data_IF_329660474992
#
_entry.id   IF_329660474992
#
_cell.length_a   1.000
_cell.length_b   1.000
_cell.length_c   1.000
_cell.angle_alpha   90.00
_cell.angle_beta   90.00
_cell.angle_gamma   90.00
#
_symmetry.space_group_name_H-M   'P 1'
#
loop_
_entity.id
_entity.type
_entity.pdbx_description
1 polymer ?
#
# COMPACT_ATOMS: atom_id res chain seq x y z
N UNK A 1 32.84 31.79 27.26
CA UNK A 1 31.95 30.85 26.26
C UNK A 1 30.80 31.56 26.05
N UNK A 2 30.62 32.82 25.95
CA UNK A 2 30.05 33.26 25.19
C UNK A 2 29.86 33.55 23.47
N UNK A 3 31.03 33.03 23.22
CA UNK A 3 30.93 33.31 21.77
C UNK A 3 30.90 32.18 20.73
N UNK A 4 30.75 30.86 21.11
CA UNK A 4 30.74 29.81 20.38
C UNK A 4 29.29 29.69 19.96
N UNK A 5 27.92 30.45 21.10
CA UNK A 5 26.60 30.06 20.55
C UNK A 5 26.35 31.14 20.25
N UNK A 6 26.85 31.71 19.80
CA UNK A 6 26.36 32.82 18.72
C UNK A 6 26.57 32.83 17.00
N UNK A 7 27.78 32.09 17.16
CA UNK A 7 28.61 31.89 15.68
C UNK A 7 27.88 29.86 15.27
N UNK A 8 27.21 29.37 16.12
CA UNK A 8 26.56 28.50 15.34
C UNK A 8 25.25 28.68 14.89
N UNK A 9 24.51 29.84 15.42
CA UNK A 9 22.72 30.07 15.33
C UNK A 9 23.16 31.04 14.35
N UNK A 10 24.58 32.17 13.53
CA UNK A 10 24.70 32.46 12.53
C UNK A 10 24.41 31.61 11.34
N UNK A 11 25.39 30.48 11.56
CA UNK A 11 25.59 29.48 10.45
C UNK A 11 24.57 28.57 10.05
N UNK A 12 23.51 28.34 11.58
CA UNK A 12 22.14 27.38 11.40
C UNK A 12 21.06 28.30 10.47
N UNK A 13 20.98 29.39 10.70
CA UNK A 13 20.50 30.54 10.22
C UNK A 13 20.95 31.17 8.31
N UNK A 14 22.04 30.49 8.11
CA UNK A 14 22.63 30.82 7.02
C UNK A 14 22.62 29.95 5.79
N UNK A 15 22.47 28.50 6.75
CA UNK A 15 22.58 27.23 5.77
C UNK A 15 20.70 27.15 5.08
N UNK A 16 20.05 27.65 6.12
CA UNK A 16 18.15 27.54 5.56
C UNK A 16 18.37 28.66 4.49
N UNK A 17 19.01 30.04 4.30
CA UNK A 17 19.01 30.47 3.16
C UNK A 17 19.38 29.97 2.19
N UNK A 18 20.40 29.48 2.00
CA UNK A 18 21.00 29.15 1.00
C UNK A 18 20.35 28.13 0.29
N UNK A 19 19.69 27.46 0.58
CA UNK A 19 18.84 26.46 -0.26
C UNK A 19 17.40 26.95 -0.74
N UNK A 20 16.47 28.03 0.14
CA UNK A 20 15.90 28.88 -0.60
C UNK A 20 16.04 29.82 -1.91
N UNK A 21 17.58 30.58 -1.53
CA UNK A 21 17.81 31.09 -3.11
C UNK A 21 18.32 30.43 -4.15
N UNK A 22 18.51 29.20 -4.03
CA UNK A 22 18.59 28.57 -5.05
C UNK A 22 17.00 28.38 -5.78
N UNK A 23 17.31 28.86 -7.52
CA UNK A 23 16.22 28.85 -8.54
C UNK A 23 16.10 27.30 -8.37
N UNK A 24 14.52 27.09 -7.75
CA UNK A 24 14.28 25.41 -7.89
C UNK A 24 14.48 24.80 -9.25
N UNK A 25 14.93 23.60 -9.08
CA UNK A 25 15.25 22.64 -10.02
C UNK A 25 14.25 22.42 -11.13
N UNK A 26 13.13 22.95 -11.50
CA UNK A 26 11.88 22.92 -12.01
C UNK A 26 11.68 24.04 -13.11
N UNK A 27 12.18 23.06 -14.12
CA UNK A 27 11.92 24.15 -15.40
C UNK A 27 10.97 24.06 -16.32
N UNK A 28 9.98 25.07 -15.04
CA UNK A 28 8.48 25.08 -15.59
C UNK A 28 8.05 26.35 -15.72
N UNK A 29 6.89 26.91 -16.40
CA UNK A 29 6.36 27.89 -16.81
C UNK A 29 5.27 28.01 -15.42
N UNK A 30 4.59 26.89 -14.76
CA UNK A 30 3.93 26.79 -13.48
C UNK A 30 4.47 26.55 -12.00
N UNK A 31 3.94 27.36 -11.70
CA UNK A 31 4.76 27.34 -9.72
C UNK A 31 3.67 26.22 -9.33
N UNK A 32 3.93 25.55 -8.65
CA UNK A 32 2.53 24.32 -8.49
C UNK A 32 2.13 24.84 -6.94
N UNK A 33 1.98 26.05 -6.43
CA UNK A 33 1.97 27.00 -5.12
C UNK A 33 0.82 28.39 -5.40
N UNK A 34 -0.08 27.92 -4.58
CA UNK A 34 -0.51 27.30 -3.65
C UNK A 34 -0.60 25.80 -3.71
N UNK A 35 -0.21 24.60 -3.51
CA UNK A 35 -0.26 23.25 -3.81
C UNK A 35 -1.64 23.06 -3.01
N UNK A 36 -2.08 22.04 -4.03
CA UNK A 36 -4.11 21.76 -3.62
C UNK A 36 -4.16 20.25 -3.60
N UNK A 37 -3.42 19.71 -3.77
CA UNK A 37 -2.69 18.06 -4.29
C UNK A 37 -3.57 17.45 -2.42
N UNK A 38 -3.07 15.93 -2.29
CA UNK A 38 -3.32 15.39 -1.43
C UNK A 38 -1.65 14.60 -1.45
N UNK A 39 -0.82 15.03 0.04
CA UNK A 39 0.12 13.90 0.71
C UNK A 39 -0.06 12.86 1.41
N UNK A 40 0.94 12.15 1.12
CA UNK A 40 0.55 11.02 2.16
C UNK A 40 2.22 9.84 1.69
N UNK A 41 2.11 9.22 2.72
CA UNK A 41 3.26 7.84 2.76
C UNK A 41 2.61 6.56 3.08
N UNK A 42 3.56 5.68 2.63
CA UNK A 42 3.29 3.97 2.68
C UNK A 42 3.63 3.09 4.06
N UNK A 43 2.71 2.44 4.21
CA UNK A 43 2.77 1.95 5.60
C UNK A 43 3.07 1.86 6.65
N UNK A 44 4.16 2.80 7.17
CA UNK A 44 4.90 3.22 8.04
C UNK A 44 5.35 4.46 9.01
N UNK A 45 4.69 5.07 9.68
CA UNK A 45 5.18 6.54 9.88
C UNK A 45 6.38 6.19 11.13
N UNK A 46 7.21 6.85 11.05
CA UNK A 46 8.51 5.93 11.74
C UNK A 46 8.68 7.24 12.97
N UNK A 47 7.99 8.06 13.34
CA UNK A 47 7.84 8.32 14.17
C UNK A 47 6.88 7.73 15.50
N UNK A 48 5.93 7.43 14.83
CA UNK A 48 5.16 6.60 15.96
C UNK A 48 5.45 5.04 16.32
N UNK A 49 6.39 4.60 15.05
CA UNK A 49 6.94 3.27 15.16
C UNK A 49 8.47 3.71 16.58
N UNK A 50 8.76 4.66 16.71
CA UNK A 50 9.46 4.87 17.88
C UNK A 50 8.71 5.00 19.21
N UNK A 51 7.18 5.55 19.27
CA UNK A 51 6.56 5.44 20.28
C UNK A 51 6.98 4.52 21.34
N UNK A 52 6.18 4.79 22.18
CA UNK A 52 5.58 3.44 23.59
C UNK A 52 4.27 3.26 23.93
N UNK A 53 3.88 2.61 23.89
CA UNK A 53 3.90 1.47 23.10
C UNK A 53 3.76 1.49 21.15
N UNK A 54 4.90 1.29 20.86
CA UNK A 54 5.14 1.51 18.92
C UNK A 54 3.71 1.27 17.95
N UNK A 55 3.32 2.59 17.42
CA UNK A 55 2.26 2.51 16.64
C UNK A 55 2.42 2.36 15.29
N UNK A 56 1.96 1.15 14.57
CA UNK A 56 2.13 0.71 13.27
C UNK A 56 1.22 -0.04 12.91
N UNK A 57 1.01 -0.19 11.09
CA UNK A 57 -0.16 -1.41 10.82
C UNK A 57 0.66 -2.15 10.19
N UNK A 58 2.10 -3.10 10.09
CA UNK A 58 2.56 -3.92 9.25
C UNK A 58 3.44 -5.25 10.17
N UNK A 59 2.64 -5.32 11.82
CA UNK A 59 3.35 -6.45 12.06
C UNK A 59 2.90 -7.99 11.58
N UNK A 60 4.29 -8.62 11.62
CA UNK A 60 4.07 -10.00 11.16
C UNK A 60 4.63 -10.38 11.92
N UNK A 61 4.75 -12.54 11.47
CA UNK A 61 5.52 -13.29 12.16
C UNK A 61 5.60 -14.33 11.28
N UNK A 62 6.81 -15.27 11.22
CA UNK A 62 7.40 -16.46 11.20
C UNK A 62 5.92 -17.04 10.97
N UNK A 63 6.25 -18.27 9.95
CA UNK A 63 5.21 -19.87 10.40
C UNK A 63 5.68 -20.38 11.47
N UNK A 64 6.85 -20.63 11.86
CA UNK A 64 7.31 -21.51 12.72
C UNK A 64 6.95 -20.68 14.16
N UNK A 65 6.63 -18.85 14.27
CA UNK A 65 6.08 -18.56 15.14
C UNK A 65 4.63 -19.28 15.32
N UNK A 66 3.92 -19.76 14.16
CA UNK A 66 2.25 -20.01 14.37
C UNK A 66 1.99 -21.18 14.44
N UNK A 67 3.23 -22.46 14.29
CA UNK A 67 3.77 -23.70 15.04
C UNK A 67 3.56 -23.60 16.32
N UNK A 68 4.85 -22.76 16.59
CA UNK A 68 4.91 -22.84 18.11
C UNK A 68 3.62 -22.36 18.97
N UNK A 69 2.94 -21.40 18.38
CA UNK A 69 1.80 -20.87 18.93
C UNK A 69 0.83 -21.86 18.67
N UNK A 70 0.81 -23.30 18.06
CA UNK A 70 -0.41 -24.01 18.52
C UNK A 70 0.05 -24.71 19.88
N UNK A 71 0.99 -24.55 20.82
CA UNK A 71 0.90 -24.89 21.98
C UNK A 71 0.15 -23.52 23.30
N UNK A 72 0.16 -24.30 23.73
CA UNK A 72 -0.63 -23.28 25.59
C UNK A 72 0.84 -22.13 26.01
N UNK A 73 0.91 -21.36 26.56
CA UNK A 73 1.83 -20.69 27.02
C UNK A 73 2.53 -21.60 28.52
N UNK A 74 3.81 -22.14 28.87
CA UNK A 74 3.94 -22.64 30.02
C UNK A 74 3.26 -22.04 31.20
N UNK A 75 3.20 -21.22 31.71
CA UNK A 75 1.68 -20.38 32.63
C UNK A 75 0.98 -19.90 31.46
N UNK A 76 -0.26 -20.45 31.76
CA UNK A 76 -1.83 -19.68 31.10
C UNK A 76 -1.96 -18.46 31.56
N UNK A 77 -1.90 -18.45 33.26
CA UNK A 77 -2.30 -16.99 34.05
C UNK A 77 -1.19 -15.75 33.42
N UNK A 78 -0.10 -16.05 33.32
CA UNK A 78 0.83 -14.95 32.65
C UNK A 78 0.49 -14.61 31.59
N UNK A 79 0.49 -13.33 31.17
CA UNK A 79 0.94 -12.76 29.42
C UNK A 79 2.34 -13.76 29.03
N UNK A 80 2.41 -13.73 27.46
CA UNK A 80 3.43 -14.44 26.93
C UNK A 80 4.48 -13.23 27.56
N UNK A 81 5.91 -13.68 27.82
CA UNK A 81 6.92 -13.09 27.58
C UNK A 81 8.07 -13.31 26.44
N UNK A 82 8.84 -13.09 25.94
CA UNK A 82 9.96 -13.64 24.95
C UNK A 82 11.01 -14.21 25.69
N UNK A 83 10.96 -14.70 27.05
CA UNK A 83 11.87 -15.35 27.67
C UNK A 83 11.15 -16.14 28.88
N UNK A 84 10.07 -15.49 29.14
CA UNK A 84 9.99 -15.70 30.66
C UNK A 84 8.76 -16.84 30.38
N UNK A 85 7.95 -16.91 29.52
CA UNK A 85 6.23 -17.55 29.18
C UNK A 85 6.36 -17.86 28.04
N UNK A 86 6.64 -18.75 27.58
CA UNK A 86 7.07 -19.23 26.01
C UNK A 86 5.95 -20.16 25.90
N UNK A 87 5.51 -20.75 24.42
CA UNK A 87 4.49 -21.43 23.94
C UNK A 87 5.51 -23.28 24.59
N UNK A 88 4.67 -23.85 25.11
CA UNK A 88 5.26 -25.21 25.78
C UNK A 88 5.33 -26.17 24.80
N UNK A 89 6.03 -26.40 24.03
CA UNK A 89 6.04 -27.68 23.10
C UNK A 89 6.00 -28.93 23.47
N UNK A 90 5.92 -28.71 24.44
CA UNK A 90 5.49 -30.49 24.90
C UNK A 90 4.33 -31.00 25.52
N UNK A 91 3.51 -30.02 25.35
CA UNK A 91 1.95 -29.94 25.55
C UNK A 91 1.46 -30.11 23.83
N UNK A 92 -0.17 -31.07 24.04
CA UNK A 92 -0.71 -31.21 22.91
C UNK A 92 -0.76 -29.51 21.35
N UNK A 93 -0.41 -30.19 20.47
CA UNK A 93 -0.74 -28.98 19.29
C UNK A 93 -2.19 -28.64 18.96
N UNK A 94 -2.74 -27.37 18.97
CA UNK A 94 -4.15 -27.28 18.49
C UNK A 94 -3.88 -25.86 17.79
N UNK A 95 -3.92 -26.08 16.36
CA UNK A 95 -4.01 -25.62 15.07
C UNK A 95 -5.16 -23.91 15.41
N UNK A 96 -6.15 -24.22 16.01
CA UNK A 96 -6.88 -23.41 16.16
C UNK A 96 -5.74 -21.73 17.40
N UNK A 97 -5.32 -22.00 17.61
CA UNK A 97 -3.76 -21.08 18.59
C UNK A 97 -3.47 -20.42 17.98
N UNK A 98 -2.76 -21.45 16.95
CA UNK A 98 -1.53 -20.70 15.79
C UNK A 98 -2.81 -19.96 15.07
N UNK A 99 -3.58 -20.09 14.23
CA UNK A 99 -4.60 -18.94 14.03
C UNK A 99 -4.99 -18.18 14.87
N UNK A 100 -5.57 -17.93 16.34
CA UNK A 100 -5.95 -16.63 16.76
C UNK A 100 -4.57 -15.74 17.34
N UNK A 101 -3.59 -16.55 17.11
CA UNK A 101 -2.11 -15.46 17.60
C UNK A 101 -1.77 -14.81 16.20
N UNK A 102 -1.67 -15.40 14.16
CA UNK A 102 -1.97 -14.39 13.85
C UNK A 102 -3.27 -13.18 13.69
N UNK A 103 -4.28 -13.60 13.91
CA UNK A 103 -5.46 -12.81 14.07
C UNK A 103 -5.60 -11.38 15.13
N UNK A 104 -4.54 -11.81 16.09
CA UNK A 104 -4.45 -11.25 17.24
C UNK A 104 -3.28 -10.02 16.61
N UNK A 105 -2.33 -10.14 15.83
CA UNK A 105 -1.14 -9.61 15.32
C UNK A 105 -2.15 -8.62 14.09
N UNK A 106 -3.74 -9.27 13.44
CA UNK A 106 -4.08 -8.24 12.14
C UNK A 106 -4.93 -7.46 13.11
N UNK A 107 -5.73 -8.14 14.57
CA UNK A 107 -6.38 -6.63 15.20
C UNK A 107 -5.43 -5.39 15.61
N UNK A 108 -4.18 -5.84 16.12
CA UNK A 108 -3.50 -4.93 16.65
C UNK A 108 -2.70 -4.29 15.63
N UNK A 109 -2.97 -4.63 14.15
CA UNK A 109 -2.38 -3.51 12.71
C UNK A 109 -4.17 -2.29 12.88
N UNK A 110 -4.76 -3.46 12.80
CA UNK A 110 -6.37 -2.78 12.11
C UNK A 110 -6.30 -1.46 13.48
N UNK A 111 -6.27 -1.62 14.87
CA UNK A 111 -6.22 -0.45 15.85
C UNK A 111 -5.71 0.61 15.76
N UNK A 112 -4.39 0.25 15.43
CA UNK A 112 -3.23 1.40 15.00
C UNK A 112 -4.01 2.31 14.12
N UNK A 113 -4.34 1.97 12.94
CA UNK A 113 -4.66 2.54 11.97
C UNK A 113 -5.37 4.26 12.72
N UNK A 114 -5.99 3.88 13.48
CA UNK A 114 -6.85 5.29 14.38
C UNK A 114 -6.33 6.42 14.65
N UNK A 115 -4.93 5.53 15.34
CA UNK A 115 -4.08 6.93 15.87
C UNK A 115 -3.23 7.57 14.61
N UNK A 116 -2.94 6.48 13.45
CA UNK A 116 -2.02 7.15 12.49
C UNK A 116 -2.65 8.07 11.99
N UNK A 117 -3.86 7.80 11.61
CA UNK A 117 -5.07 8.85 10.47
C UNK A 117 -4.91 10.04 11.31
N UNK A 118 -5.32 9.83 12.47
CA UNK A 118 -5.62 10.99 13.84
C UNK A 118 -4.23 11.67 13.83
N UNK A 119 -2.66 11.04 13.55
CA UNK A 119 -1.73 11.94 13.73
C UNK A 119 -1.43 12.74 12.40
N UNK A 120 -2.11 12.23 11.43
CA UNK A 120 -2.19 12.17 9.64
C UNK A 120 -3.05 13.41 9.74
N UNK A 121 -3.85 13.47 9.81
CA UNK A 121 -4.68 14.50 9.82
C UNK A 121 -4.15 15.94 10.93
N UNK A 122 -3.52 16.04 12.32
CA UNK A 122 -2.64 17.02 12.83
C UNK A 122 -1.83 17.35 12.08
N UNK A 123 -1.33 17.17 10.99
CA UNK A 123 -0.13 17.16 10.20
C UNK A 123 -0.77 17.52 8.54
N UNK A 124 -1.49 17.83 8.42
CA UNK A 124 -2.13 18.09 7.00
C UNK A 124 -2.45 17.01 6.07
N UNK A 125 -1.59 15.62 6.47
CA UNK A 125 -1.80 14.62 5.76
C UNK A 125 -3.05 13.99 5.12
N UNK A 126 -3.56 13.64 4.40
CA UNK A 126 -4.74 13.00 4.00
C UNK A 126 -4.61 11.74 2.62
N UNK A 127 -3.55 11.30 2.80
CA UNK A 127 -3.32 9.84 1.90
C UNK A 127 -2.64 8.87 2.34
N UNK A 128 -3.11 7.58 2.50
CA UNK A 128 -2.09 6.48 3.65
C UNK A 128 -2.43 5.58 2.65
N UNK A 129 -1.09 4.75 2.29
CA UNK A 129 -1.04 3.58 1.97
C UNK A 129 -1.36 2.63 2.75
N UNK A 130 -2.25 1.53 3.05
CA UNK A 130 -2.18 0.62 4.06
C UNK A 130 -1.21 -0.35 4.01
N UNK A 131 -0.49 -1.04 4.70
CA UNK A 131 0.62 -2.64 4.46
C UNK A 131 -0.50 -3.33 3.65
N UNK A 132 0.53 -4.41 3.05
CA UNK A 132 0.29 -5.80 2.74
C UNK A 132 -0.12 -6.76 3.82
N UNK A 133 1.27 -6.32 4.75
CA UNK A 133 0.98 -7.23 5.79
C UNK A 133 0.49 -6.97 6.89
N UNK A 134 -0.79 -5.98 6.21
CA UNK A 134 -1.97 -5.76 8.02
C UNK A 134 -2.44 -7.18 8.37
N UNK A 135 -2.77 -8.21 8.14
CA UNK A 135 -3.28 -9.21 8.29
C UNK A 135 -2.45 -10.68 7.77
N UNK A 136 -1.22 -10.82 8.68
CA UNK A 136 0.24 -11.85 8.21
C UNK A 136 -0.97 -13.58 7.93
N UNK A 137 -0.27 -13.73 6.78
CA UNK A 137 -0.93 -15.08 5.87
C UNK A 137 -2.22 -15.23 5.58
N UNK A 138 -2.67 -13.85 5.45
CA UNK A 138 -4.51 -14.41 5.62
C UNK A 138 -4.12 -14.59 3.93
N UNK A 139 -3.64 -13.96 2.60
CA UNK A 139 -4.20 -14.99 1.38
C UNK A 139 -3.19 -16.27 0.85
N UNK A 140 -2.58 -16.57 2.68
CA UNK A 140 -1.36 -17.93 2.11
C UNK A 140 -2.47 -18.74 1.54
N UNK A 141 -2.13 -20.63 0.77
CA UNK A 141 -2.67 -21.32 0.74
C UNK A 141 -2.91 -22.47 1.66
N UNK A 142 -2.51 -22.29 2.88
CA UNK A 142 -2.48 -23.23 3.64
C UNK A 142 -2.67 -22.60 5.12
N UNK A 143 -2.34 -21.46 5.42
CA UNK A 143 -2.40 -20.99 6.49
C UNK A 143 -3.22 -19.15 6.63
N UNK A 144 -4.05 -19.18 5.19
CA UNK A 144 -4.75 -18.32 5.29
C UNK A 144 -6.02 -17.87 5.92
N UNK A 145 -6.60 -17.27 5.77
CA UNK A 145 -7.97 -16.94 6.41
C UNK A 145 -9.07 -15.73 6.40
N UNK A 146 -10.21 -15.64 6.49
CA UNK A 146 -11.10 -14.55 5.79
C UNK A 146 -10.98 -13.78 7.46
N UNK A 147 -11.02 -12.39 7.23
CA UNK A 147 -10.82 -10.97 8.14
C UNK A 147 -12.36 -10.79 8.86
N UNK A 148 -13.28 -11.90 8.64
CA UNK A 148 -14.44 -11.53 9.43
C UNK A 148 -14.44 -11.34 10.89
N UNK A 149 -13.40 -11.90 11.47
CA UNK A 149 -13.12 -11.09 13.48
C UNK A 149 -13.14 -9.97 13.23
N UNK A 150 -12.09 -9.81 11.98
CA UNK A 150 -11.93 -7.94 12.31
C UNK A 150 -12.54 -6.84 11.96
N UNK A 151 -13.99 -7.32 11.68
CA UNK A 151 -14.76 -6.36 10.54
C UNK A 151 -15.38 -4.77 11.59
N UNK A 152 -15.16 -5.44 12.74
CA UNK A 152 -15.54 -4.38 13.93
C UNK A 152 -14.61 -3.13 13.73
N UNK A 153 -13.36 -3.76 14.22
CA UNK A 153 -12.24 -3.02 14.28
C UNK A 153 -11.67 -2.25 12.92
N UNK A 154 -11.91 -2.94 11.64
CA UNK A 154 -11.86 -2.45 10.31
C UNK A 154 -12.64 -1.23 10.09
N UNK A 155 -14.26 -1.74 10.41
CA UNK A 155 -15.10 -0.31 10.27
C UNK A 155 -14.90 0.56 10.76
N UNK A 156 -14.53 0.54 12.26
CA UNK A 156 -14.10 1.71 13.00
C UNK A 156 -12.93 2.35 12.85
N UNK A 157 -11.59 1.84 12.26
CA UNK A 157 -10.52 2.21 11.38
C UNK A 157 -11.10 3.38 9.86
N UNK A 158 -12.42 3.06 9.06
CA UNK A 158 -13.05 3.32 8.02
C UNK A 158 -13.70 4.45 8.61
N UNK A 159 -14.37 4.38 9.38
CA UNK A 159 -15.16 6.00 10.23
C UNK A 159 -14.25 6.87 10.10
N UNK A 160 -13.22 6.52 11.08
CA UNK A 160 -12.25 7.53 11.05
C UNK A 160 -11.84 8.31 9.95
N UNK A 161 -11.19 7.40 9.40
CA UNK A 161 -11.02 7.41 7.56
C UNK A 161 -11.83 8.62 6.91
N UNK A 162 -12.98 8.19 6.98
CA UNK A 162 -13.96 8.84 6.62
C UNK A 162 -14.32 10.27 7.29
N UNK A 163 -14.54 10.54 8.58
CA UNK A 163 -14.45 11.60 9.61
C UNK A 163 -13.43 12.68 9.00
N UNK A 164 -12.11 12.06 8.52
CA UNK A 164 -11.25 12.92 8.33
C UNK A 164 -10.95 13.12 6.94
N UNK A 165 -11.84 12.72 5.93
CA UNK A 165 -11.53 12.29 4.78
C UNK A 165 -10.11 12.25 4.20
N UNK A 166 -9.54 11.10 5.04
CA UNK A 166 -8.66 10.15 4.36
C UNK A 166 -8.85 9.10 3.69
N UNK A 167 -7.61 9.31 2.49
CA UNK A 167 -7.77 8.27 1.33
C UNK A 167 -6.97 7.44 1.74
N UNK A 168 -7.57 5.88 1.53
CA UNK A 168 -6.74 4.92 1.87
C UNK A 168 -6.38 4.24 0.90
N UNK A 169 -4.98 3.39 0.28
CA UNK A 169 -5.08 2.32 -0.81
C UNK A 169 -4.07 1.33 -0.06
N UNK A 170 -3.93 0.27 -0.95
CA UNK A 170 -2.86 -0.81 -0.95
C UNK A 170 -2.06 -0.98 -2.03
N UNK A 171 -1.14 -1.89 -1.90
CA UNK A 171 -0.50 -2.11 -3.04
C UNK A 171 0.55 -3.52 -2.64
N UNK A 172 -0.13 -4.70 -3.22
CA UNK A 172 -0.13 -5.90 -3.10
C UNK A 172 0.79 -6.29 -4.07
N UNK A 173 2.01 -6.69 -3.28
CA UNK A 173 3.63 -6.92 -3.34
C UNK A 173 4.04 -7.83 -4.69
N UNK A 174 5.44 -7.40 -4.70
CA UNK A 174 5.76 -8.06 -6.77
C UNK A 174 5.46 -9.29 -6.59
N UNK A 175 4.77 -10.44 -5.82
CA UNK A 175 4.43 -11.70 -5.82
C UNK A 175 3.19 -12.01 -6.56
N UNK A 176 2.53 -10.60 -6.70
CA UNK A 176 1.10 -10.57 -7.36
C UNK A 176 1.47 -10.52 -8.89
N UNK A 177 1.47 -11.76 -9.41
CA UNK A 177 1.47 -11.77 -10.58
C UNK A 177 0.50 -12.35 -11.95
N UNK A 178 -0.43 -11.37 -11.77
CA UNK A 178 -1.46 -12.10 -12.88
C UNK A 178 -1.58 -12.30 -14.39
N UNK A 179 -0.23 -11.81 -14.76
CA UNK A 179 -0.07 -12.36 -16.39
C UNK A 179 1.07 -13.51 -16.20
N UNK A 180 1.48 -13.86 -15.25
CA UNK A 180 2.46 -15.12 -14.99
C UNK A 180 1.65 -16.45 -16.06
N UNK A 181 3.04 -16.98 -16.59
CA UNK A 181 2.34 -18.21 -17.26
C UNK A 181 1.96 -19.60 -16.53
N UNK A 182 3.06 -19.18 -15.15
CA UNK A 182 2.77 -20.75 -13.56
C UNK A 182 1.37 -20.76 -13.26
N UNK A 183 0.46 -21.28 -13.37
CA UNK A 183 -1.13 -21.15 -12.98
C UNK A 183 -1.36 -20.96 -11.38
N UNK A 184 -0.14 -21.56 -10.21
CA UNK A 184 0.03 -21.43 -9.29
C UNK A 184 0.06 -20.41 -8.37
N UNK A 185 0.93 -19.36 -9.45
CA UNK A 185 1.14 -18.16 -9.27
C UNK A 185 -0.40 -17.26 -9.59
N UNK A 186 -0.73 -16.95 -10.54
CA UNK A 186 -1.82 -16.63 -10.63
C UNK A 186 -3.04 -16.86 -9.38
N UNK A 187 -3.18 -18.46 -9.26
CA UNK A 187 -3.86 -18.50 -8.16
C UNK A 187 -3.93 -17.97 -6.63
N UNK A 188 -2.26 -17.50 -6.38
CA UNK A 188 -1.87 -16.96 -5.35
C UNK A 188 -2.26 -15.66 -5.76
N UNK A 189 -2.01 -14.88 -6.38
CA UNK A 189 -2.15 -13.29 -6.92
C UNK A 189 -3.36 -13.23 -6.75
N UNK A 190 -4.46 -14.01 -7.30
CA UNK A 190 -6.09 -14.21 -6.94
C UNK A 190 -6.61 -13.63 -5.79
N UNK A 191 -6.02 -14.87 -4.79
CA UNK A 191 -6.58 -15.05 -3.71
C UNK A 191 -5.60 -13.75 -2.68
N UNK A 192 -4.63 -13.20 -3.22
CA UNK A 192 -4.01 -11.86 -2.58
C UNK A 192 -4.78 -10.58 -2.69
N UNK A 193 -5.25 -10.91 -4.04
CA UNK A 193 -5.96 -9.53 -4.28
C UNK A 193 -7.73 -9.95 -3.63
N UNK A 194 -8.25 -10.72 -3.29
CA UNK A 194 -9.12 -10.98 -2.83
C UNK A 194 -9.05 -10.36 -1.36
N UNK A 195 -7.98 -10.80 -0.88
CA UNK A 195 -7.68 -10.33 0.82
C UNK A 195 -7.88 -9.14 0.71
N UNK A 196 -6.84 -8.36 -0.11
CA UNK A 196 -6.81 -6.89 -0.07
C UNK A 196 -8.21 -6.42 -0.53
N UNK A 197 -9.11 -6.75 -0.92
CA UNK A 197 -10.70 -6.13 -1.56
C UNK A 197 -11.34 -6.79 -0.09
N UNK A 198 -11.36 -7.78 0.15
CA UNK A 198 -12.04 -8.23 1.46
C UNK A 198 -11.77 -6.75 2.62
N UNK A 199 -10.26 -6.46 3.01
CA UNK A 199 -9.79 -6.21 3.82
C UNK A 199 -10.51 -4.58 3.74
N UNK A 200 -10.27 -3.93 2.29
CA UNK A 200 -10.42 -2.86 2.48
C UNK A 200 -12.32 -2.67 2.05
N UNK A 201 -13.17 -3.39 1.62
CA UNK A 201 -14.41 -3.12 1.91
C UNK A 201 -14.89 -3.76 3.81
N UNK A 202 -13.98 -4.54 4.08
CA UNK A 202 -14.61 -3.86 6.21
C UNK A 202 -13.86 -2.78 6.46
N UNK A 203 -13.06 -1.60 5.42
CA UNK A 203 -13.08 -0.64 5.97
C UNK A 203 -14.90 -0.20 6.13
N UNK A 204 -15.68 -0.22 5.73
CA UNK A 204 -16.91 0.36 5.42
C UNK A 204 -16.85 1.87 4.96
N UNK A 205 -16.10 2.18 4.43
CA UNK A 205 -15.87 3.71 4.28
C UNK A 205 -17.08 4.39 3.27
N UNK A 206 -17.16 5.79 3.37
CA UNK A 206 -18.33 6.59 2.77
C UNK A 206 -18.05 5.88 1.33
N UNK A 207 -19.39 5.91 0.58
CA UNK A 207 -19.08 5.95 -0.91
C UNK A 207 -18.36 6.32 -2.03
N UNK A 208 -18.03 7.10 -2.19
CA UNK A 208 -16.50 8.06 -2.99
C UNK A 208 -15.01 7.49 -2.35
N UNK A 209 -14.99 7.75 -0.88
CA UNK A 209 -14.03 7.25 -0.61
C UNK A 209 -13.69 6.12 -0.57
N UNK A 210 -14.80 4.56 -1.11
CA UNK A 210 -14.78 3.46 -1.07
C UNK A 210 -14.12 3.30 -2.58
N UNK A 211 -14.85 3.98 -3.28
CA UNK A 211 -14.33 4.13 -4.62
C UNK A 211 -12.77 4.67 -5.33
N UNK A 212 -12.23 5.25 -4.23
CA UNK A 212 -11.14 6.13 -4.12
C UNK A 212 -9.83 5.40 -3.51
N UNK A 213 -10.44 3.50 -2.75
CA UNK A 213 -9.78 2.80 -1.88
C UNK A 213 -9.45 2.20 -3.08
N UNK A 214 -8.19 1.79 -3.74
CA UNK A 214 -7.42 1.58 -4.82
C UNK A 214 -6.22 0.41 -4.71
N UNK A 215 -6.33 -0.75 -5.31
CA UNK A 215 -5.25 -1.88 -5.03
C UNK A 215 -4.19 -0.97 -6.38
N UNK A 216 -2.80 -0.58 -6.17
CA UNK A 216 -2.14 -0.40 -7.22
C UNK A 216 -1.36 -1.93 -7.18
N UNK A 217 -1.09 -2.17 -8.57
CA UNK A 217 -0.74 -3.36 -9.32
C UNK A 217 0.37 -2.88 -9.97
N UNK A 218 1.46 -3.65 -10.34
CA UNK A 218 2.54 -3.43 -11.40
C UNK A 218 1.99 -4.70 -11.87
N UNK A 219 2.30 -4.52 -13.72
CA UNK A 219 2.01 -5.42 -14.37
C UNK A 219 3.09 -6.92 -14.41
N UNK A 220 3.81 -6.77 -13.83
CA UNK A 220 5.32 -7.85 -13.48
C UNK A 220 6.15 -7.84 -14.39
N UNK A 221 6.54 -9.32 -14.49
CA UNK A 221 7.35 -10.13 -15.04
C UNK A 221 6.83 -9.98 -16.71
N UNK A 222 7.61 -9.90 -17.37
CA UNK A 222 7.79 -10.33 -19.11
C UNK A 222 7.48 -11.44 -19.62
N UNK A 223 8.13 -12.07 -18.67
CA UNK A 223 7.86 -13.29 -19.15
C UNK A 223 8.50 -13.77 -20.61
N UNK A 224 9.31 -13.21 -20.96
CA UNK A 224 10.26 -13.01 -22.61
C UNK A 224 9.06 -12.89 -23.30
N UNK A 225 8.18 -12.19 -23.38
CA UNK A 225 7.30 -11.58 -24.17
C UNK A 225 6.17 -10.72 -23.70
N UNK A 226 6.04 -9.58 -24.00
CA UNK A 226 5.50 -7.99 -23.21
C UNK A 226 4.06 -8.55 -24.09
N UNK A 227 4.08 -9.00 -25.48
CA UNK A 227 2.33 -9.02 -25.75
C UNK A 227 1.64 -10.54 -25.43
N UNK A 228 2.86 -11.59 -24.72
CA UNK A 228 2.03 -12.50 -23.97
C UNK A 228 1.74 -12.55 -23.41
N UNK A 229 2.36 -11.67 -21.99
CA UNK A 229 2.14 -11.38 -20.97
C UNK A 229 0.63 -10.40 -20.71
N UNK A 230 0.60 -9.73 -21.56
CA UNK A 230 -0.68 -9.01 -22.04
C UNK A 230 -2.13 -9.54 -21.95
N UNK A 231 -1.38 -10.58 -23.20
CA UNK A 231 -2.62 -11.50 -23.32
C UNK A 231 -3.22 -12.50 -22.48
N UNK A 232 -2.29 -12.96 -21.30
CA UNK A 232 -2.01 -13.47 -20.37
C UNK A 232 -3.23 -12.74 -19.11
N UNK A 233 -2.50 -11.44 -18.87
CA UNK A 233 -3.00 -10.62 -17.87
C UNK A 233 -4.82 -10.61 -18.81
N UNK A 234 -5.03 -10.18 -19.65
CA UNK A 234 -6.32 -9.88 -20.40
C UNK A 234 -7.19 -11.10 -19.74
N UNK A 235 -6.85 -12.36 -19.98
CA UNK A 235 -7.48 -13.43 -19.74
C UNK A 235 -7.82 -13.94 -18.45
N UNK A 236 -6.98 -13.76 -17.21
CA UNK A 236 -7.22 -13.64 -16.11
C UNK A 236 -8.02 -12.36 -15.46
N UNK A 237 -7.38 -11.88 -16.01
CA UNK A 237 -8.39 -10.29 -15.34
C UNK A 237 -9.59 -10.43 -15.49
N UNK A 238 -10.31 -11.20 -16.57
CA UNK A 238 -11.52 -11.40 -16.46
C UNK A 238 -12.36 -12.72 -15.50
N UNK A 239 -11.01 -13.24 -14.91
CA UNK A 239 -11.86 -14.20 -13.65
C UNK A 239 -11.94 -13.59 -12.66
N UNK A 240 -11.16 -12.47 -12.37
CA UNK A 240 -11.32 -11.41 -10.75
C UNK A 240 -12.62 -11.29 -10.85
N UNK A 241 -13.08 -11.25 -9.33
CA UNK A 241 -13.92 -10.67 -8.66
C UNK A 241 -14.35 -9.51 -8.97
N UNK A 242 -15.74 -9.12 -9.16
CA UNK A 242 -15.89 -7.32 -9.08
C UNK A 242 -15.59 -6.45 -8.10
N UNK A 243 -15.47 -6.73 -6.97
CA UNK A 243 -14.70 -5.98 -5.95
C UNK A 243 -13.64 -5.55 -6.02
N UNK A 244 -12.87 -6.86 -6.56
CA UNK A 244 -11.04 -6.82 -7.03
C UNK A 244 -10.93 -5.80 -8.17
N UNK A 245 -12.05 -6.08 -9.17
CA UNK A 245 -11.83 -5.24 -10.80
C UNK A 245 -12.29 -3.93 -10.68
N UNK A 246 -13.06 -3.59 -9.31
CA UNK A 246 -13.70 -2.05 -9.40
C UNK A 246 -12.37 -1.33 -8.46
N UNK A 247 -11.98 -1.86 -7.96
CA UNK A 247 -10.54 -1.28 -6.97
C UNK A 247 -9.12 -1.34 -7.80
N UNK A 248 -8.62 -2.54 -8.70
CA UNK A 248 -7.60 -2.44 -9.21
C UNK A 248 -7.29 -1.13 -10.02
N UNK A 249 -5.83 -1.09 -9.88
CA UNK A 249 -5.16 0.52 -10.55
C UNK A 249 -4.03 -0.59 -11.35
N UNK A 250 -3.32 0.18 -12.47
CA UNK A 250 -2.35 -0.36 -12.80
C UNK A 250 -1.33 0.69 -12.79
N UNK A 251 0.23 0.27 -11.85
CA UNK A 251 1.35 1.53 -12.51
C UNK A 251 2.16 1.37 -13.69
N UNK A 252 2.94 1.87 -14.19
CA UNK A 252 4.64 1.95 -14.99
C UNK A 252 5.32 1.54 -14.25
N UNK A 253 6.03 0.73 -14.36
CA UNK A 253 7.64 0.40 -13.88
C UNK A 253 8.78 0.95 -14.16
N UNK A 254 9.50 0.37 -13.21
CA UNK A 254 11.22 0.92 -13.68
C UNK A 254 11.97 -0.10 -14.53
N UNK A 255 11.78 -1.33 -15.12
CA UNK A 255 11.95 -2.12 -15.31
C UNK A 255 11.63 -2.53 -16.79
N UNK A 256 10.75 -2.70 -16.98
CA UNK A 256 9.67 -3.34 -17.90
C UNK A 256 8.76 -3.17 -18.70
N UNK A 257 7.85 -2.24 -17.73
CA UNK A 257 6.78 -1.64 -18.35
C UNK A 257 6.30 0.14 -17.99
N UNK A 258 6.41 0.65 -19.44
CA UNK A 258 6.40 2.07 -19.62
C UNK A 258 4.45 2.28 -19.31
N UNK A 259 4.29 3.92 -19.49
CA UNK A 259 3.21 4.23 -19.38
C UNK A 259 2.59 3.76 -21.06
N UNK A 260 3.32 3.57 -21.79
CA UNK A 260 3.29 3.80 -23.63
C UNK A 260 2.25 1.91 -23.59
N UNK A 261 3.27 1.00 -22.86
CA UNK A 261 3.15 -0.34 -22.91
C UNK A 261 1.43 -0.63 -22.16
N UNK A 262 1.29 0.40 -20.94
CA UNK A 262 -0.27 0.13 -20.18
C UNK A 262 -0.87 0.82 -20.44
N UNK A 263 -0.90 1.92 -20.84
CA UNK A 263 -2.43 2.46 -20.90
C UNK A 263 -3.15 2.10 -21.98
N UNK A 264 -2.86 1.57 -23.48
CA UNK A 264 -3.97 1.18 -24.09
C UNK A 264 -4.99 -0.03 -23.16
N UNK A 265 -3.80 -0.88 -22.22
CA UNK A 265 -4.71 -2.07 -21.82
C UNK A 265 -5.71 -1.54 -20.69
N UNK A 266 -5.50 -0.65 -19.88
CA UNK A 266 -5.73 0.18 -18.93
C UNK A 266 -7.30 0.71 -19.51
N UNK A 267 -6.74 1.57 -20.71
CA UNK A 267 -8.10 1.71 -21.88
C UNK A 267 -9.17 0.78 -21.85
N UNK A 268 -8.46 -0.01 -22.65
CA UNK A 268 -9.24 -1.31 -23.05
C UNK A 268 -9.86 -2.23 -21.79
N UNK A 269 -9.34 -2.65 -20.78
CA UNK A 269 -9.72 -3.07 -19.67
C UNK A 269 -10.81 -2.38 -18.22
N UNK A 270 -10.95 -0.97 -18.71
CA UNK A 270 -11.40 0.46 -18.33
C UNK A 270 -10.52 -0.03 -16.81
N UNK A 271 -9.40 -0.18 -16.50
CA UNK A 271 -8.53 -0.07 -15.44
C UNK A 271 -7.59 1.27 -15.56
N UNK A 272 -8.13 1.71 -13.83
CA UNK A 272 -7.22 3.60 -13.90
C UNK A 272 -5.59 2.99 -14.58
N UNK A 273 -4.83 3.82 -14.75
CA UNK A 273 -3.28 4.00 -14.60
C UNK A 273 -2.77 4.75 -13.90
N UNK A 274 -2.07 4.11 -12.77
CA UNK A 274 -1.35 5.43 -11.43
C UNK A 274 -0.09 5.64 -12.25
N UNK A 275 0.17 7.18 -12.37
CA UNK A 275 1.69 7.59 -13.62
C UNK A 275 2.21 7.93 -12.27
N UNK A 276 3.48 6.36 -12.27
CA UNK A 276 4.54 6.87 -11.22
C UNK A 276 6.01 7.47 -12.20
N UNK A 277 6.06 8.27 -11.61
CA UNK A 277 7.30 9.68 -12.61
C UNK A 277 8.67 9.19 -12.08
N UNK A 278 9.14 8.99 -11.16
CA UNK A 278 10.51 8.28 -10.48
C UNK A 278 10.49 6.83 -12.04
N UNK A 279 9.27 6.19 -11.85
CA UNK A 279 9.62 5.39 -12.74
C UNK A 279 9.92 5.73 -14.34
N UNK A 280 8.61 6.53 -14.35
CA UNK A 280 8.57 7.06 -16.34
C UNK A 280 10.13 7.44 -16.45
N UNK A 281 10.65 8.68 -15.69
CA UNK A 281 12.21 9.05 -15.68
C UNK A 281 13.34 7.62 -16.23
N UNK A 282 12.66 6.35 -15.67
CA UNK A 282 13.85 5.38 -15.98
C UNK A 282 13.17 4.67 -17.00
N UNK A 283 12.32 4.54 -17.04
CA UNK A 283 11.58 3.52 -18.20
C UNK A 283 10.35 4.58 -18.95
N UNK A 284 10.54 4.91 -20.64
CA UNK A 284 9.90 5.75 -21.13
C UNK A 284 9.90 5.13 -22.76
N UNK A 285 8.94 5.53 -23.51
CA UNK A 285 9.03 4.97 -24.79
C UNK A 285 9.64 6.44 -25.70
N UNK A 286 10.68 5.76 -26.88
CA UNK A 286 11.06 6.56 -27.45
C UNK A 286 10.66 7.72 -28.15
N UNK A 287 9.31 7.75 -28.06
CA UNK A 287 8.48 8.78 -29.04
C UNK A 287 8.62 10.00 -28.00
N UNK A 288 8.71 10.21 -26.89
CA UNK A 288 9.07 11.20 -25.74
C UNK A 288 10.30 11.11 -25.34
N UNK A 289 10.55 12.32 -25.16
CA UNK A 289 11.92 13.02 -24.29
C UNK A 289 11.85 12.65 -22.99
N UNK A 290 13.22 12.22 -22.20
CA UNK A 290 13.09 12.30 -20.64
C UNK A 290 12.68 12.92 -20.13
N UNK A 291 12.57 12.82 -18.91
CA UNK A 291 11.57 13.79 -18.19
C UNK A 291 10.56 13.86 -18.38
N UNK A 292 9.56 14.80 -17.30
CA UNK A 292 7.92 15.01 -17.61
C UNK A 292 7.29 16.01 -18.33
N UNK A 293 7.77 16.17 -19.28
CA UNK A 293 7.44 17.13 -20.33
C UNK A 293 6.61 16.30 -21.03
N UNK A 294 7.20 15.54 -21.52
CA UNK A 294 6.63 14.78 -22.93
C UNK A 294 5.56 14.19 -22.37
N UNK A 295 5.28 13.67 -20.83
CA UNK A 295 4.14 12.50 -20.40
C UNK A 295 2.79 13.47 -19.90
N UNK A 296 3.12 14.70 -19.69
CA UNK A 296 1.57 15.50 -19.86
C UNK A 296 0.61 15.77 -20.97
N UNK A 297 1.46 15.51 -22.21
CA UNK A 297 0.42 14.99 -23.19
C UNK A 297 -0.36 14.09 -23.34
N UNK A 298 -0.14 12.65 -22.17
CA UNK A 298 -0.69 11.70 -21.77
C UNK A 298 -1.84 12.20 -20.51
N UNK A 299 -1.67 13.45 -20.41
CA UNK A 299 -2.47 13.25 -19.21
C UNK A 299 -4.22 13.23 -18.97
N UNK A 300 -4.46 13.37 -20.07
CA UNK A 300 -6.57 13.42 -19.93
C UNK A 300 -6.99 12.00 -20.53
N UNK A 301 -6.03 11.54 -21.30
CA UNK A 301 -6.03 9.84 -21.41
C UNK A 301 -5.79 9.26 -20.57
N UNK A 302 -4.78 9.61 -19.29
CA UNK A 302 -4.51 8.86 -18.40
C UNK A 302 -5.86 9.07 -17.38
N UNK A 303 -6.12 10.69 -16.94
CA UNK A 303 -7.34 10.76 -16.50
C UNK A 303 -8.48 10.40 -16.78
N UNK A 304 -9.32 9.87 -17.70
CA UNK A 304 -10.09 9.29 -18.64
C UNK A 304 -10.69 7.65 -17.88
N UNK A 305 -9.06 7.40 -17.70
CA UNK A 305 -8.91 6.20 -17.21
C UNK A 305 -9.66 6.25 -15.59
N UNK A 306 -9.59 7.46 -14.79
CA UNK A 306 -10.28 7.18 -13.52
C UNK A 306 -11.47 7.83 -13.57
N UNK A 307 -11.73 8.92 -14.29
CA UNK A 307 -12.68 9.30 -14.71
C UNK A 307 -14.06 8.32 -14.79
N UNK A 308 -14.35 7.24 -15.61
CA UNK A 308 -14.80 6.34 -16.25
C UNK A 308 -15.51 5.80 -15.15
N UNK A 309 -14.67 5.23 -13.92
CA UNK A 309 -14.89 4.81 -12.71
C UNK A 309 -15.68 5.46 -11.40
N UNK A 310 -15.79 6.78 -12.01
CA UNK A 310 -16.05 7.76 -11.18
C UNK A 310 -14.91 7.56 -9.71
N UNK A 311 -13.51 7.61 -9.77
CA UNK A 311 -12.44 7.47 -8.89
C UNK A 311 -11.83 8.89 -8.77
N UNK A 312 -11.50 9.55 -7.74
CA UNK A 312 -10.81 10.35 -7.66
C UNK A 312 -9.40 9.90 -8.51
N UNK A 313 -8.94 10.58 -9.57
CA UNK A 313 -7.41 10.45 -9.52
C UNK A 313 -6.09 10.80 -8.59
N UNK A 314 -5.46 9.31 -8.36
CA UNK A 314 -4.30 10.07 -7.98
C UNK A 314 -3.04 10.55 -8.18
N UNK A 315 -3.37 11.85 -8.25
CA UNK A 315 -2.08 12.56 -8.60
C UNK A 315 -1.08 13.01 -7.93
#
# INVERSE_FOLDING_TARGET
DMNIVEETASLENEVGERGAKRPPPVNSDQLPLPWTGRLGYACLNTYLRTANPPVFSSRTCRISSILEHRHPLQDPSQPEHPTKNRPDKSKPADPNRGLRYIQDIGLNNARDIVKMLRWNDKYGIKFMRLSSEMFPFASHAEYGYSLAFASEVLATAGKVASELGHRVTTHPGQFTQIGSPKKEVVAASIRDLEYHDEMLSLLSLSEQLDRDAVMILHMGGVYGDKQATLNRFRENYQKLSEGVKNRLVLENDDVSWSVHDLLPICEELNIPLVLDFHHHNIIFDPSIREGTQGIIGLYDRIRATWTRKNITQKM
#
